data_IF_520328213441
#
_entry.id   IF_520328213441
#
_cell.length_a   1.000
_cell.length_b   1.000
_cell.length_c   1.000
_cell.angle_alpha   90.00
_cell.angle_beta   90.00
_cell.angle_gamma   90.00
#
_symmetry.space_group_name_H-M   'P 1'
#
loop_
_entity.id
_entity.type
_entity.pdbx_description
1 polymer ?
#
# COMPACT_ATOMS: atom_id res chain seq x y z
N UNK A 1 34.76 72.05 -16.83
CA UNK A 1 34.46 72.64 -18.86
C UNK A 1 33.71 72.53 -19.22
N UNK A 2 32.46 72.91 -20.03
CA UNK A 2 30.98 72.63 -20.62
C UNK A 2 31.69 71.97 -22.22
N UNK A 3 30.95 71.56 -22.99
CA UNK A 3 30.42 71.53 -24.41
C UNK A 3 29.01 70.39 -23.84
N UNK A 4 27.60 70.59 -24.45
CA UNK A 4 26.46 70.44 -24.24
C UNK A 4 26.00 70.01 -25.93
N UNK A 5 25.24 69.61 -26.75
CA UNK A 5 24.50 68.32 -27.13
C UNK A 5 24.38 68.44 -28.85
N UNK A 6 23.25 67.50 -29.26
CA UNK A 6 22.39 67.78 -30.10
C UNK A 6 21.37 66.63 -30.03
N UNK A 7 20.27 66.87 -30.40
CA UNK A 7 18.70 66.47 -30.04
C UNK A 7 18.05 65.40 -30.75
N UNK A 8 17.20 64.39 -30.04
CA UNK A 8 15.97 63.90 -30.37
C UNK A 8 15.67 63.84 -31.83
N UNK A 9 14.99 62.75 -32.16
CA UNK A 9 14.04 62.36 -32.45
C UNK A 9 13.25 60.61 -32.24
N UNK A 10 12.07 61.42 -31.89
CA UNK A 10 11.00 59.68 -31.52
C UNK A 10 9.94 60.61 -32.79
N UNK A 11 9.33 59.14 -32.56
CA UNK A 11 8.28 57.65 -31.92
C UNK A 11 8.30 56.49 -33.18
N UNK A 12 8.04 55.31 -32.52
CA UNK A 12 7.30 54.44 -32.88
C UNK A 12 7.08 53.03 -32.97
N UNK A 13 6.98 52.07 -31.74
CA UNK A 13 6.40 51.26 -31.15
C UNK A 13 7.05 49.90 -31.54
N UNK A 14 7.27 48.64 -31.00
CA UNK A 14 6.83 47.43 -31.15
C UNK A 14 7.89 46.60 -30.25
N UNK A 15 7.55 45.85 -29.04
CA UNK A 15 8.41 44.91 -28.53
C UNK A 15 8.72 45.26 -27.30
N UNK A 16 7.93 44.54 -26.03
CA UNK A 16 7.75 44.80 -24.77
C UNK A 16 8.04 43.88 -24.53
N UNK A 17 9.56 43.91 -23.58
CA UNK A 17 10.56 42.96 -22.35
C UNK A 17 9.31 42.65 -21.56
N UNK A 18 8.96 41.37 -21.36
CA UNK A 18 7.80 40.85 -20.08
C UNK A 18 9.14 40.15 -19.72
N UNK A 19 9.68 40.78 -17.84
CA UNK A 19 10.15 40.13 -16.44
C UNK A 19 8.37 40.50 -15.95
N UNK A 20 7.67 39.37 -15.37
CA UNK A 20 6.99 39.67 -14.20
C UNK A 20 6.53 38.10 -13.78
N UNK A 21 6.71 37.98 -12.77
CA UNK A 21 6.35 36.96 -11.64
C UNK A 21 4.54 36.34 -11.38
N UNK A 22 4.54 34.85 -11.44
CA UNK A 22 3.32 34.27 -11.85
C UNK A 22 3.54 33.24 -10.59
N UNK A 23 3.22 33.23 -9.55
CA UNK A 23 2.91 31.63 -8.80
C UNK A 23 1.95 31.43 -9.12
N UNK A 24 1.67 30.19 -9.88
CA UNK A 24 0.81 28.98 -10.73
C UNK A 24 0.72 28.45 -9.02
N UNK A 25 -0.41 29.27 -8.75
CA UNK A 25 -1.42 28.62 -7.22
C UNK A 25 -2.25 27.73 -7.98
N UNK A 26 -1.27 26.20 -7.95
CA UNK A 26 -2.46 24.80 -8.18
C UNK A 26 -3.37 24.70 -7.29
N UNK A 27 -4.50 25.42 -7.71
CA UNK A 27 -6.05 24.46 -7.28
C UNK A 27 -5.84 23.55 -6.81
N UNK A 28 -5.87 23.11 -6.07
CA UNK A 28 -5.78 21.78 -4.73
C UNK A 28 -7.51 21.80 -5.01
N UNK A 29 -7.81 20.96 -5.93
CA UNK A 29 -9.42 20.74 -5.33
C UNK A 29 -9.20 19.76 -3.88
N UNK A 30 -9.47 20.78 -3.44
CA UNK A 30 -10.36 20.30 -1.73
C UNK A 30 -12.25 20.41 -1.78
N UNK A 31 -12.49 18.83 -1.42
CA UNK A 31 -13.85 18.85 -1.43
C UNK A 31 -14.57 19.46 -0.45
N UNK A 32 -15.30 20.61 -0.80
CA UNK A 32 -16.15 21.46 0.43
C UNK A 32 -17.24 20.88 0.22
N UNK A 33 -18.05 21.08 1.58
CA UNK A 33 -19.01 20.86 2.26
C UNK A 33 -20.66 20.97 0.98
N UNK A 34 -20.41 21.41 0.20
CA UNK A 34 -20.74 22.04 -1.31
C UNK A 34 -21.22 21.01 -2.24
N UNK A 35 -20.57 20.49 -1.96
CA UNK A 35 -19.85 18.79 -3.19
C UNK A 35 -21.06 17.63 -2.96
N UNK A 36 -21.73 18.23 -1.29
CA UNK A 36 -22.84 16.55 -1.18
C UNK A 36 -23.81 17.70 -1.20
N UNK A 37 -23.93 18.97 -2.47
CA UNK A 37 -25.58 18.87 -2.79
C UNK A 37 -26.16 18.17 -3.93
N UNK A 38 -25.46 17.77 -4.35
CA UNK A 38 -25.66 16.97 -5.76
C UNK A 38 -26.55 16.07 -5.65
N UNK A 39 -27.57 15.95 -6.32
CA UNK A 39 -29.24 15.55 -6.47
C UNK A 39 -28.97 13.65 -6.41
N UNK A 40 -27.16 13.43 -7.12
CA UNK A 40 -26.71 11.82 -7.06
C UNK A 40 -25.82 11.60 -5.68
N UNK A 41 -25.97 12.03 -4.68
CA UNK A 41 -25.55 12.10 -3.18
C UNK A 41 -26.94 11.52 -2.47
N UNK A 42 -27.71 12.23 -3.02
CA UNK A 42 -29.21 12.25 -2.16
C UNK A 42 -29.65 10.62 -2.21
N UNK A 43 -29.71 10.33 -3.92
CA UNK A 43 -29.90 8.92 -4.32
C UNK A 43 -29.26 7.35 -4.04
N UNK A 44 -27.54 8.24 -3.90
CA UNK A 44 -26.82 7.45 -3.31
C UNK A 44 -27.26 6.42 -1.89
N UNK A 45 -27.48 8.06 -1.08
CA UNK A 45 -27.83 7.79 0.36
C UNK A 45 -29.25 7.03 0.49
N UNK A 46 -30.32 7.15 -0.55
CA UNK A 46 -31.52 6.47 -0.31
C UNK A 46 -31.55 4.88 -0.77
N UNK A 47 -30.32 4.57 -1.66
CA UNK A 47 -29.75 3.32 -2.10
C UNK A 47 -29.32 2.56 -1.10
N UNK A 48 -28.12 3.22 -0.74
CA UNK A 48 -26.92 2.63 0.93
C UNK A 48 -28.44 2.39 2.26
N UNK A 49 -29.26 3.37 2.07
CA UNK A 49 -30.08 2.79 3.08
C UNK A 49 -31.05 1.45 2.49
N UNK A 50 -31.57 1.34 1.48
CA UNK A 50 -32.11 -0.07 0.98
C UNK A 50 -31.73 -0.92 1.24
N UNK A 51 -29.87 -1.20 1.22
CA UNK A 51 -28.65 -2.34 1.04
C UNK A 51 -28.78 -2.64 2.38
N UNK A 52 -28.92 -1.40 3.07
CA UNK A 52 -28.47 -1.91 5.01
C UNK A 52 -29.48 -2.56 5.62
N UNK A 53 -30.97 -2.56 4.94
CA UNK A 53 -32.09 -3.10 5.29
C UNK A 53 -32.47 -4.74 4.58
N UNK A 54 -31.35 -5.14 3.87
CA UNK A 54 -31.32 -6.37 2.96
C UNK A 54 -30.73 -7.05 4.14
N UNK A 55 -31.92 -9.03 3.98
CA UNK A 55 -30.87 -9.62 4.49
C UNK A 55 -29.93 -10.46 3.55
N UNK A 56 -28.92 -11.45 4.15
CA UNK A 56 -28.05 -11.79 3.62
C UNK A 56 -28.38 -12.52 2.20
N UNK A 57 -29.49 -12.87 2.26
CA UNK A 57 -29.68 -14.00 1.09
C UNK A 57 -30.11 -13.09 -0.18
N UNK A 58 -30.98 -11.52 0.11
CA UNK A 58 -31.27 -10.93 -0.60
C UNK A 58 -30.17 -9.95 -1.55
N UNK A 59 -29.12 -9.96 -0.35
CA UNK A 59 -28.08 -9.30 -0.81
C UNK A 59 -26.94 -10.13 -2.23
N UNK A 60 -27.06 -11.79 -1.84
CA UNK A 60 -26.35 -12.58 -2.05
C UNK A 60 -26.88 -13.01 -3.67
N UNK A 61 -28.71 -12.62 -3.84
CA UNK A 61 -29.21 -13.10 -4.67
C UNK A 61 -28.93 -11.45 -6.18
N UNK A 62 -29.05 -10.38 -5.40
CA UNK A 62 -28.68 -9.25 -5.65
C UNK A 62 -27.75 -9.07 -6.57
N UNK A 63 -26.46 -9.33 -5.52
CA UNK A 63 -24.87 -9.75 -6.52
C UNK A 63 -24.91 -10.66 -7.31
N UNK A 64 -25.31 -11.56 -7.32
CA UNK A 64 -25.89 -12.79 -8.44
C UNK A 64 -26.44 -11.96 -9.56
N UNK A 65 -27.33 -11.45 -9.55
CA UNK A 65 -27.93 -10.83 -10.67
C UNK A 65 -26.99 -9.76 -11.87
N UNK A 66 -26.17 -8.99 -10.93
CA UNK A 66 -25.42 -8.56 -11.48
C UNK A 66 -23.60 -9.14 -11.72
N UNK A 67 -23.66 -10.29 -11.60
CA UNK A 67 -23.01 -10.97 -11.79
C UNK A 67 -21.47 -10.79 -10.85
N UNK A 68 -21.78 -10.04 -10.08
CA UNK A 68 -20.76 -10.05 -8.78
C UNK A 68 -19.91 -10.79 -7.99
N UNK A 69 -19.40 -11.18 -7.24
CA UNK A 69 -19.07 -12.48 -6.39
C UNK A 69 -19.77 -12.33 -5.18
N UNK A 70 -20.36 -13.42 -4.58
CA UNK A 70 -21.75 -13.40 -3.65
C UNK A 70 -20.81 -14.32 -2.23
N UNK A 71 -19.65 -14.55 -2.05
CA UNK A 71 -19.16 -15.24 -0.65
C UNK A 71 -18.98 -13.89 0.26
N UNK A 72 -18.73 -14.04 1.44
CA UNK A 72 -17.91 -13.72 2.53
C UNK A 72 -19.36 -13.11 3.35
N UNK A 73 -19.03 -12.67 4.66
CA UNK A 73 -20.24 -12.40 5.76
C UNK A 73 -21.03 -10.78 5.04
N UNK A 74 -22.24 -10.55 6.11
CA UNK A 74 -23.51 -9.66 5.71
C UNK A 74 -22.36 -8.23 5.18
N UNK A 75 -21.88 -8.13 5.94
CA UNK A 75 -21.16 -6.41 5.97
C UNK A 75 -20.26 -6.68 4.33
N UNK A 76 -19.31 -7.33 3.99
CA UNK A 76 -18.78 -7.51 2.89
C UNK A 76 -19.81 -7.15 1.92
N UNK A 77 -21.04 -8.25 1.51
CA UNK A 77 -21.45 -8.30 0.54
C UNK A 77 -22.20 -6.24 0.57
N UNK A 78 -22.63 -6.32 1.51
CA UNK A 78 -23.08 -4.77 1.81
C UNK A 78 -22.50 -4.45 0.82
N UNK A 79 -21.03 -3.82 1.51
CA UNK A 79 -20.22 -2.93 1.41
C UNK A 79 -20.04 -3.43 -0.06
N UNK A 80 -19.80 -4.38 -1.14
CA UNK A 80 -19.79 -4.71 -2.23
C UNK A 80 -20.87 -4.44 -3.23
N UNK A 81 -22.26 -4.06 -2.41
CA UNK A 81 -23.46 -3.90 -3.84
C UNK A 81 -23.51 -2.41 -3.30
N UNK A 82 -23.20 -1.60 -2.22
CA UNK A 82 -23.19 -0.47 -1.95
C UNK A 82 -21.88 0.63 -3.34
N UNK A 83 -20.82 0.21 -3.14
CA UNK A 83 -19.63 0.31 -4.28
C UNK A 83 -19.65 0.53 -5.46
N UNK A 84 -20.39 -0.74 -5.83
CA UNK A 84 -20.88 -1.26 -6.71
C UNK A 84 -22.21 0.15 -7.57
N UNK A 85 -22.87 0.22 -6.75
CA UNK A 85 -23.96 0.98 -7.13
C UNK A 85 -23.39 2.68 -7.21
N UNK A 86 -22.66 2.96 -6.50
CA UNK A 86 -21.80 4.31 -6.37
C UNK A 86 -20.95 4.37 -7.55
N UNK A 87 -20.01 3.54 -8.60
CA UNK A 87 -19.46 3.70 -9.04
C UNK A 87 -20.20 3.61 -10.25
N UNK A 88 -21.79 2.25 -10.74
CA UNK A 88 -22.16 2.71 -12.16
C UNK A 88 -22.95 4.37 -11.93
N UNK A 89 -23.17 5.02 -11.08
CA UNK A 89 -23.85 6.61 -11.00
C UNK A 89 -22.83 7.37 -11.10
N UNK A 90 -21.63 7.49 -10.57
CA UNK A 90 -20.50 8.39 -10.95
C UNK A 90 -19.73 8.07 -12.28
N UNK A 91 -19.81 7.02 -12.74
CA UNK A 91 -19.37 6.53 -14.33
C UNK A 91 -20.14 6.85 -15.29
N UNK A 92 -21.37 7.06 -15.16
CA UNK A 92 -22.57 7.79 -16.22
C UNK A 92 -22.30 9.27 -16.20
N UNK A 93 -21.34 9.98 -15.12
CA UNK A 93 -21.09 11.45 -15.20
C UNK A 93 -19.78 11.50 -15.45
N UNK A 94 -18.76 10.95 -15.33
CA UNK A 94 -17.06 10.79 -15.74
C UNK A 94 -16.99 10.35 -17.16
N UNK A 95 -17.37 10.49 -18.04
CA UNK A 95 -16.37 10.79 -19.86
C UNK A 95 -15.56 11.54 -19.45
N UNK A 96 -14.30 11.03 -19.24
CA UNK A 96 -12.86 11.68 -19.78
C UNK A 96 -11.95 12.41 -18.84
N UNK A 97 -12.34 11.94 -17.81
CA UNK A 97 -11.60 11.96 -16.62
C UNK A 97 -10.12 10.86 -16.64
N UNK A 98 -8.47 11.19 -16.67
CA UNK A 98 -7.69 9.94 -16.95
C UNK A 98 -7.35 9.79 -15.41
N UNK A 99 -7.54 8.14 -15.96
CA UNK A 99 -7.40 7.77 -14.62
C UNK A 99 -5.59 7.16 -13.75
N UNK A 100 -4.82 7.95 -14.35
CA UNK A 100 -3.64 8.12 -14.58
C UNK A 100 -2.61 8.54 -13.18
N UNK A 101 -3.25 8.05 -11.79
CA UNK A 101 -3.31 8.76 -10.43
C UNK A 101 -3.36 7.78 -9.82
N UNK A 102 -3.56 6.35 -10.02
CA UNK A 102 -3.70 5.46 -9.22
C UNK A 102 -1.85 4.41 -9.10
N UNK A 103 -1.26 3.96 -8.28
CA UNK A 103 -0.13 2.73 -8.19
C UNK A 103 -0.65 2.06 -9.06
N UNK A 104 0.50 1.96 -10.12
CA UNK A 104 0.40 0.65 -11.20
C UNK A 104 0.84 -0.84 -10.41
N UNK A 105 1.64 -0.51 -9.57
CA UNK A 105 2.34 -1.93 -8.96
C UNK A 105 1.39 -1.80 -7.47
N UNK A 106 1.32 -2.88 -6.50
CA UNK A 106 1.59 -2.90 -4.66
C UNK A 106 2.49 -3.90 -4.84
N UNK A 107 3.95 -3.55 -4.18
CA UNK A 107 4.69 -4.14 -3.59
C UNK A 107 4.63 -5.13 -1.96
N UNK A 108 3.68 -6.62 -2.04
CA UNK A 108 3.45 -7.09 -0.79
C UNK A 108 4.71 -7.73 -0.08
N UNK A 109 4.53 -7.76 1.08
CA UNK A 109 6.11 -7.95 2.04
C UNK A 109 5.15 -8.24 3.15
N UNK A 110 5.59 -9.64 3.99
CA UNK A 110 5.27 -10.15 4.96
C UNK A 110 6.88 -11.19 5.32
N UNK A 111 7.44 -10.07 6.60
CA UNK A 111 8.62 -10.80 7.04
C UNK A 111 8.72 -11.96 8.11
N UNK A 112 8.89 -12.91 7.91
CA UNK A 112 9.42 -13.74 8.83
C UNK A 112 10.44 -13.64 9.44
N UNK A 113 10.43 -13.28 10.89
CA UNK A 113 11.89 -13.28 11.40
C UNK A 113 11.63 -14.21 13.29
N UNK A 114 13.25 -14.42 13.37
CA UNK A 114 13.46 -14.97 14.73
C UNK A 114 12.84 -14.82 15.70
N UNK A 115 11.92 -15.99 16.55
CA UNK A 115 11.30 -15.70 17.80
C UNK A 115 11.33 -16.84 18.89
N UNK A 116 10.78 -16.72 20.19
CA UNK A 116 10.74 -17.82 21.01
C UNK A 116 9.47 -17.66 21.61
N UNK A 117 9.38 -18.67 22.08
CA UNK A 117 7.08 -19.40 22.64
C UNK A 117 7.26 -18.39 23.52
N UNK A 118 7.44 -17.76 24.25
CA UNK A 118 7.31 -16.74 25.48
C UNK A 118 7.27 -15.60 25.02
N UNK A 119 7.68 -15.07 23.44
CA UNK A 119 8.12 -13.69 22.90
C UNK A 119 8.41 -12.92 24.12
N UNK A 120 9.29 -12.88 24.65
CA UNK A 120 9.78 -12.46 25.83
C UNK A 120 10.15 -10.61 25.58
N UNK A 121 9.94 -9.80 26.32
CA UNK A 121 10.05 -8.25 26.05
C UNK A 121 11.73 -8.37 25.94
N UNK A 122 11.83 -7.63 24.80
CA UNK A 122 13.15 -7.38 24.73
C UNK A 122 13.62 -8.10 23.82
N UNK A 123 13.00 -9.38 23.27
CA UNK A 123 13.81 -10.17 22.26
C UNK A 123 13.88 -9.48 21.12
N UNK A 124 15.72 -9.56 20.31
CA UNK A 124 16.14 -8.77 19.33
C UNK A 124 15.77 -9.83 17.91
N UNK A 125 14.66 -9.52 17.25
CA UNK A 125 14.30 -9.79 16.42
C UNK A 125 15.29 -9.55 15.53
N UNK A 126 15.57 -10.94 14.30
CA UNK A 126 15.88 -10.72 12.96
C UNK A 126 15.62 -11.37 11.76
N UNK A 127 15.25 -10.64 10.86
CA UNK A 127 14.60 -10.87 9.73
C UNK A 127 15.12 -12.34 9.13
N UNK A 128 14.19 -13.80 8.72
CA UNK A 128 14.52 -14.70 8.33
C UNK A 128 14.33 -14.87 6.67
N UNK A 129 13.36 -14.65 6.70
CA UNK A 129 12.49 -14.56 5.40
C UNK A 129 12.37 -13.18 4.61
N UNK A 130 12.86 -13.10 3.21
CA UNK A 130 12.68 -12.00 3.03
C UNK A 130 11.25 -11.94 1.35
N UNK A 131 10.11 -11.85 1.39
CA UNK A 131 9.23 -12.00 0.31
C UNK A 131 9.14 -10.76 0.09
N UNK A 132 8.97 -11.03 -1.14
CA UNK A 132 7.93 -9.56 -2.25
C UNK A 132 6.87 -10.13 -3.06
N UNK A 133 5.51 -10.04 -2.92
CA UNK A 133 4.55 -10.32 -4.44
C UNK A 133 4.48 -9.23 -5.13
N UNK A 134 4.74 -9.49 -6.43
CA UNK A 134 4.11 -8.04 -7.11
C UNK A 134 3.16 -7.82 -7.65
N UNK A 135 2.02 -7.33 -7.04
CA UNK A 135 0.39 -7.53 -7.75
C UNK A 135 0.53 -6.17 -8.85
N UNK A 136 -0.15 -6.48 -10.08
CA UNK A 136 -0.22 -5.39 -11.04
C UNK A 136 -1.73 -4.52 -10.88
N UNK A 137 -2.59 -3.79 -10.38
CA UNK A 137 -3.66 -2.98 -9.97
C UNK A 137 -4.58 -3.20 -11.10
N UNK A 138 -3.80 -2.84 -12.57
CA UNK A 138 -4.72 -2.65 -13.64
C UNK A 138 -5.39 -4.37 -14.16
N UNK A 139 -4.50 -5.09 -13.86
CA UNK A 139 -4.42 -6.46 -14.51
C UNK A 139 -5.29 -7.73 -13.15
N UNK A 140 -5.17 -7.20 -11.89
CA UNK A 140 -5.38 -7.63 -10.56
C UNK A 140 -4.55 -8.76 -10.55
N UNK A 141 -3.44 -9.09 -11.17
CA UNK A 141 -2.32 -10.35 -11.19
C UNK A 141 -1.56 -10.30 -10.32
N UNK A 142 -0.88 -11.61 -9.90
CA UNK A 142 0.58 -11.19 -9.53
C UNK A 142 1.27 -11.47 -10.58
N UNK A 143 2.56 -10.45 -11.00
CA UNK A 143 3.17 -10.88 -12.34
C UNK A 143 4.54 -10.87 -11.81
N UNK A 144 4.91 -10.97 -10.63
CA UNK A 144 6.19 -11.67 -10.24
C UNK A 144 6.36 -11.92 -8.48
N UNK A 145 6.94 -12.74 -8.21
CA UNK A 145 7.53 -13.06 -6.74
C UNK A 145 9.13 -13.18 -6.49
N UNK A 146 9.58 -12.36 -5.31
CA UNK A 146 11.04 -12.30 -5.07
C UNK A 146 10.79 -13.34 -3.17
N UNK A 147 11.66 -14.30 -3.39
CA UNK A 147 11.91 -14.61 -2.18
C UNK A 147 13.20 -15.25 -1.72
N UNK A 148 13.75 -14.71 -0.64
CA UNK A 148 14.85 -14.82 -0.26
C UNK A 148 15.22 -15.47 1.40
N UNK A 149 15.85 -16.24 1.44
CA UNK A 149 15.87 -16.44 3.42
C UNK A 149 16.76 -15.75 3.49
N UNK A 150 17.25 -15.32 4.89
CA UNK A 150 18.06 -14.54 5.47
C UNK A 150 18.73 -15.35 6.77
N UNK A 151 20.29 -15.33 6.73
CA UNK A 151 21.07 -15.71 8.19
C UNK A 151 20.99 -14.66 8.89
N UNK A 152 20.36 -15.13 10.22
CA UNK A 152 20.45 -13.89 11.31
C UNK A 152 21.96 -14.07 12.00
N UNK A 153 22.61 -13.22 12.39
CA UNK A 153 24.08 -13.12 12.80
C UNK A 153 24.27 -12.86 14.52
N UNK A 154 22.50 -12.22 15.76
CA UNK A 154 22.75 -12.06 16.47
C UNK A 154 22.29 -13.74 17.49
N UNK A 155 21.75 -14.49 16.48
CA UNK A 155 20.69 -15.52 17.57
C UNK A 155 20.57 -16.66 16.27
N UNK A 156 21.66 -16.67 15.70
CA UNK A 156 21.80 -17.74 14.89
C UNK A 156 21.36 -18.90 14.76
N UNK A 157 21.12 -19.23 15.89
CA UNK A 157 20.35 -20.86 15.71
C UNK A 157 18.69 -20.67 16.41
N UNK A 158 17.88 -21.16 15.27
CA UNK A 158 16.65 -21.19 15.99
C UNK A 158 15.99 -21.88 16.91
N UNK A 159 15.18 -21.20 17.36
CA UNK A 159 14.64 -22.13 18.41
C UNK A 159 13.47 -22.62 17.99
N UNK A 160 13.28 -24.35 18.40
CA UNK A 160 12.43 -25.42 17.80
C UNK A 160 10.77 -24.82 17.82
N UNK A 161 10.29 -23.87 18.22
CA UNK A 161 9.29 -23.03 18.27
C UNK A 161 8.98 -22.41 17.02
N UNK A 162 10.46 -21.75 16.30
CA UNK A 162 10.52 -20.16 15.20
C UNK A 162 10.00 -21.58 14.07
N UNK A 163 11.00 -22.39 14.35
CA UNK A 163 11.20 -23.61 13.08
C UNK A 163 9.91 -24.33 13.03
N UNK A 164 9.47 -24.72 14.06
CA UNK A 164 8.04 -25.08 14.19
C UNK A 164 6.76 -24.23 13.64
N UNK A 165 6.86 -22.94 13.44
CA UNK A 165 6.00 -21.92 13.55
C UNK A 165 6.31 -21.77 12.21
N UNK A 166 7.37 -21.12 11.86
CA UNK A 166 7.41 -20.73 10.12
C UNK A 166 7.70 -21.80 8.82
N UNK A 167 8.12 -22.88 9.50
CA UNK A 167 8.65 -23.99 8.75
C UNK A 167 10.05 -23.77 8.32
N UNK A 168 10.71 -22.52 8.28
CA UNK A 168 12.39 -22.64 8.23
C UNK A 168 12.84 -23.40 9.19
N UNK A 169 14.06 -24.16 8.56
CA UNK A 169 14.74 -24.97 8.90
C UNK A 169 16.37 -24.30 9.16
N UNK A 170 16.94 -24.55 9.82
CA UNK A 170 18.17 -24.08 10.56
C UNK A 170 18.95 -24.53 9.11
N UNK A 171 19.28 -25.37 8.44
CA UNK A 171 20.04 -25.84 7.04
C UNK A 171 19.56 -24.27 6.40
N UNK A 172 18.12 -23.77 6.17
CA UNK A 172 17.99 -22.78 5.03
C UNK A 172 18.72 -21.55 5.61
N UNK A 173 18.47 -21.39 6.71
CA UNK A 173 19.08 -19.72 6.84
C UNK A 173 21.14 -19.94 7.26
N UNK A 174 21.68 -21.31 7.47
CA UNK A 174 22.54 -20.83 7.17
C UNK A 174 23.51 -21.16 5.90
N UNK A 175 22.46 -21.76 4.95
CA UNK A 175 23.09 -21.31 3.88
C UNK A 175 22.73 -19.67 3.61
N UNK A 176 22.01 -19.12 3.93
CA UNK A 176 21.63 -17.99 3.20
C UNK A 176 22.44 -16.77 3.59
N UNK A 177 21.78 -15.57 2.19
CA UNK A 177 23.07 -14.86 2.67
C UNK A 177 22.54 -13.45 3.72
N UNK A 178 23.19 -12.48 3.83
CA UNK A 178 23.18 -11.44 5.05
C UNK A 178 22.06 -10.56 4.69
N UNK A 179 21.11 -10.33 6.27
CA UNK A 179 20.69 -9.12 5.30
C UNK A 179 20.97 -8.18 4.46
N UNK A 180 22.38 -7.24 4.33
CA UNK A 180 22.62 -6.30 3.47
C UNK A 180 22.38 -6.86 2.34
N UNK A 181 22.90 -8.15 1.92
CA UNK A 181 22.98 -8.73 0.53
C UNK A 181 21.66 -9.16 0.29
N UNK A 182 20.43 -9.74 1.03
CA UNK A 182 19.50 -9.71 0.43
C UNK A 182 18.36 -8.81 0.34
N UNK A 183 18.84 -7.63 0.85
CA UNK A 183 18.32 -6.17 0.71
C UNK A 183 19.12 -5.65 -0.41
N UNK A 184 19.85 -5.91 -1.20
CA UNK A 184 20.79 -5.39 -2.42
C UNK A 184 20.14 -6.01 -3.34
N UNK A 185 20.13 -7.48 -3.25
CA UNK A 185 19.32 -8.39 -4.34
C UNK A 185 17.65 -8.00 -4.87
N UNK A 186 17.08 -7.95 -3.33
CA UNK A 186 15.28 -7.12 -3.41
C UNK A 186 15.16 -5.75 -3.68
N UNK A 187 16.06 -4.52 -3.72
CA UNK A 187 16.56 -3.56 -4.34
C UNK A 187 16.47 -3.69 -5.96
N UNK A 188 17.47 -4.72 -6.56
CA UNK A 188 17.51 -4.98 -7.63
C UNK A 188 16.90 -5.43 -8.36
N UNK A 189 15.98 -6.62 -7.70
CA UNK A 189 14.94 -7.20 -8.33
C UNK A 189 13.57 -5.89 -8.80
N UNK A 190 13.65 -5.13 -7.46
CA UNK A 190 12.49 -3.91 -7.57
C UNK A 190 12.63 -3.24 -8.63
N UNK A 191 13.91 -2.67 -8.70
CA UNK A 191 14.91 -1.74 -10.43
C UNK A 191 14.52 -2.87 -11.40
N UNK A 192 14.84 -3.67 -12.08
CA UNK A 192 14.77 -3.99 -13.16
C UNK A 192 12.63 -4.43 -13.23
N UNK A 193 12.10 -3.99 -12.82
CA UNK A 193 10.79 -3.86 -12.60
C UNK A 193 10.08 -2.58 -13.21
N UNK A 194 11.55 -1.85 -13.02
CA UNK A 194 10.50 -0.25 -13.38
C UNK A 194 10.37 0.71 -12.34
N UNK A 195 10.01 0.02 -10.91
CA UNK A 195 9.82 0.70 -9.72
C UNK A 195 9.88 1.79 -9.40
N UNK A 196 9.05 2.72 -9.51
CA UNK A 196 9.65 4.14 -9.21
C UNK A 196 9.95 5.31 -9.87
N UNK A 197 10.49 5.02 -11.18
CA UNK A 197 10.73 5.20 -12.16
C UNK A 197 9.80 5.39 -13.34
N UNK A 198 9.43 4.14 -13.87
CA UNK A 198 8.43 4.03 -15.20
C UNK A 198 6.78 3.76 -14.77
N UNK A 199 6.78 2.62 -13.47
CA UNK A 199 5.91 2.52 -12.71
C UNK A 199 5.64 3.10 -11.38
N UNK A 200 4.21 3.89 -10.77
CA UNK A 200 3.78 4.29 -9.69
C UNK A 200 3.94 3.23 -8.95
N UNK A 201 4.14 2.70 -7.01
CA UNK A 201 3.83 1.35 -6.72
C UNK A 201 4.28 2.21 -5.47
N UNK A 202 3.53 1.20 -4.41
CA UNK A 202 3.83 1.69 -2.84
C UNK A 202 3.92 -0.13 -2.22
N UNK A 203 4.23 0.16 -1.20
CA UNK A 203 4.46 -1.27 -0.40
C UNK A 203 3.36 -1.27 0.81
N UNK A 204 2.36 -2.97 0.57
CA UNK A 204 1.62 -3.41 1.54
C UNK A 204 1.84 -4.17 2.59
N UNK A 205 2.17 -4.28 3.76
CA UNK A 205 2.32 -5.59 4.57
C UNK A 205 0.53 -5.34 5.39
N UNK A 206 1.02 -7.00 6.03
CA UNK A 206 -0.46 -7.37 7.29
C UNK A 206 -0.30 -6.89 8.63
N UNK A 207 -0.54 -5.51 8.43
CA UNK A 207 -0.07 -4.92 9.79
C UNK A 207 1.16 -3.91 9.54
N UNK A 208 1.28 -3.46 10.98
CA UNK A 208 2.52 -2.08 11.11
C UNK A 208 3.63 -2.64 11.25
N UNK A 209 3.80 -4.25 11.91
CA UNK A 209 5.21 -4.46 12.40
C UNK A 209 6.47 -5.05 11.45
N UNK A 210 6.11 -5.33 9.96
CA UNK A 210 7.31 -5.88 9.12
C UNK A 210 7.68 -4.36 9.31
N UNK A 211 7.34 -2.98 8.74
CA UNK A 211 7.94 -1.59 8.49
C UNK A 211 8.54 -1.23 10.00
N UNK A 212 7.71 -1.32 10.26
CA UNK A 212 7.82 -0.27 11.98
C UNK A 212 8.76 -1.19 13.16
N UNK A 213 8.74 -2.20 13.12
CA UNK A 213 9.56 -3.09 14.25
C UNK A 213 10.24 -3.93 13.47
N UNK A 214 10.33 -5.22 12.50
CA UNK A 214 11.21 -6.30 12.14
C UNK A 214 12.51 -5.39 11.18
N UNK A 215 11.94 -4.77 10.46
CA UNK A 215 12.98 -3.97 9.38
C UNK A 215 13.43 -2.70 9.56
N UNK A 216 13.00 -2.12 10.79
CA UNK A 216 13.68 -0.89 11.85
C UNK A 216 14.81 -1.38 12.47
N UNK A 217 14.81 -2.90 13.40
CA UNK A 217 15.42 -3.89 14.38
C UNK A 217 16.18 -4.44 13.39
N UNK A 218 16.31 -4.98 12.00
CA UNK A 218 17.20 -5.51 11.43
C UNK A 218 18.32 -4.32 10.77
N UNK A 219 18.04 -3.28 10.39
CA UNK A 219 18.85 -2.12 10.09
C UNK A 219 19.26 -1.55 11.00
N UNK A 220 19.02 -1.55 12.44
CA UNK A 220 20.15 -1.07 13.21
C UNK A 220 21.16 -2.61 13.51
N UNK A 221 21.07 -3.36 13.69
CA UNK A 221 21.56 -5.01 13.78
C UNK A 221 22.66 -4.77 12.13
N UNK A 222 21.81 -4.91 11.67
CA UNK A 222 23.07 -4.69 10.45
C UNK A 222 23.61 -3.29 9.93
N UNK A 223 23.87 -2.30 10.90
CA UNK A 223 24.04 -1.00 10.87
C UNK A 223 23.83 -0.54 9.60
N UNK A 224 23.17 -0.60 9.17
CA UNK A 224 22.47 0.18 7.71
C UNK A 224 21.19 0.99 8.49
N UNK A 225 21.66 2.63 7.29
CA UNK A 225 19.74 3.18 7.27
C UNK A 225 18.82 2.28 6.73
N UNK A 226 17.80 3.22 7.59
CA UNK A 226 16.49 2.45 7.09
C UNK A 226 15.94 2.96 5.43
N UNK A 227 15.65 2.45 4.66
CA UNK A 227 15.55 2.60 3.21
C UNK A 227 14.48 3.51 3.05
N UNK A 228 14.71 4.69 2.12
CA UNK A 228 13.67 5.46 2.35
C UNK A 228 12.60 4.92 1.58
N UNK A 229 12.33 4.00 0.50
CA UNK A 229 11.26 3.45 0.01
C UNK A 229 10.31 2.89 0.70
N UNK A 230 10.56 2.56 2.01
CA UNK A 230 10.11 1.31 2.77
C UNK A 230 9.48 2.02 3.90
N UNK A 231 9.34 3.24 4.13
CA UNK A 231 9.17 4.87 4.96
C UNK A 231 7.29 4.97 4.88
N UNK A 232 6.84 4.69 4.17
CA UNK A 232 5.68 4.80 3.91
C UNK A 232 5.12 3.77 3.34
N UNK A 233 3.54 2.83 3.82
CA UNK A 233 3.04 1.80 3.02
C UNK A 233 1.61 1.75 3.46
N UNK A 234 0.86 0.85 3.10
CA UNK A 234 -0.34 0.19 3.33
C UNK A 234 -0.36 -1.05 4.21
N UNK A 235 -0.44 -0.80 5.68
CA UNK A 235 -1.39 -1.17 6.35
C UNK A 235 -2.45 -2.02 5.84
N UNK A 236 -3.07 -3.24 5.47
CA UNK A 236 -4.08 -3.34 4.95
C UNK A 236 -5.17 -3.93 5.91
N UNK A 237 -4.55 -4.29 7.44
CA UNK A 237 -5.24 -4.68 8.50
C UNK A 237 -6.28 -3.17 8.44
N UNK A 238 -5.43 -2.20 8.66
CA UNK A 238 -5.90 -0.96 8.65
C UNK A 238 -7.52 -0.38 7.36
N UNK A 239 -7.10 -0.80 6.56
CA UNK A 239 -7.41 -0.59 5.06
C UNK A 239 -8.88 -1.09 5.18
N UNK A 240 -8.57 -2.67 5.35
CA UNK A 240 -9.91 -3.67 5.58
C UNK A 240 -10.84 -3.39 6.62
N UNK A 241 -10.55 -3.06 7.51
CA UNK A 241 -11.60 -2.77 9.04
C UNK A 241 -12.36 -1.53 8.42
N UNK A 242 -11.58 -0.50 8.03
CA UNK A 242 -12.48 0.87 7.53
C UNK A 242 -13.31 0.82 6.30
N UNK A 243 -12.93 -0.31 5.59
CA UNK A 243 -13.94 -0.46 4.28
C UNK A 243 -15.01 -1.02 4.83
N UNK A 244 -14.40 -2.16 5.13
CA UNK A 244 -15.70 -3.18 5.51
C UNK A 244 -16.64 -3.07 6.61
N UNK A 245 -16.11 -2.17 7.82
CA UNK A 245 -16.57 -1.70 8.94
C UNK A 245 -16.38 -2.76 9.93
N UNK A 246 -15.49 -3.39 10.38
CA UNK A 246 -15.28 -4.13 10.96
C UNK A 246 -13.68 -3.44 12.09
N UNK A 247 -13.97 -4.04 13.43
CA UNK A 247 -12.92 -3.61 14.56
C UNK A 247 -12.04 -4.92 14.32
N UNK A 248 -10.83 -3.86 14.65
CA UNK A 248 -9.43 -4.43 14.62
C UNK A 248 -9.33 -6.29 14.91
N UNK A 249 -10.00 -6.91 15.98
CA UNK A 249 -9.80 -8.36 16.08
C UNK A 249 -10.14 -8.88 14.97
N UNK A 250 -10.66 -8.56 13.74
CA UNK A 250 -11.71 -8.99 13.19
C UNK A 250 -10.82 -8.82 11.66
N UNK A 251 -9.52 -8.33 12.13
CA UNK A 251 -8.78 -8.19 10.82
C UNK A 251 -7.24 -8.96 10.77
N UNK A 252 -7.00 -10.27 11.50
CA UNK A 252 -5.86 -11.72 11.38
C UNK A 252 -6.17 -11.66 9.85
N UNK A 253 -5.08 -12.31 9.46
CA UNK A 253 -5.05 -12.70 7.63
C UNK A 253 -6.15 -13.90 7.53
N UNK A 254 -6.06 -14.82 8.29
CA UNK A 254 -7.23 -16.09 8.31
C UNK A 254 -8.14 -15.79 8.54
N UNK A 255 -9.07 -14.58 9.26
CA UNK A 255 -10.17 -14.18 9.72
C UNK A 255 -10.42 -13.25 8.24
N UNK A 256 -10.02 -12.24 7.76
CA UNK A 256 -9.86 -11.72 6.90
C UNK A 256 -10.30 -11.99 5.44
N UNK A 257 -9.60 -13.55 5.30
CA UNK A 257 -9.89 -14.61 4.60
C UNK A 257 -11.41 -15.42 4.65
N UNK A 258 -11.41 -15.59 5.56
CA UNK A 258 -13.20 -16.42 6.09
C UNK A 258 -13.91 -15.35 5.59
N UNK A 259 -14.28 -14.12 6.18
CA UNK A 259 -14.84 -13.27 6.49
C UNK A 259 -15.02 -12.64 4.50
N UNK A 260 -14.58 -12.84 3.85
CA UNK A 260 -14.63 -12.16 2.21
C UNK A 260 -14.73 -14.20 1.52
N UNK A 261 -14.74 -14.63 2.34
CA UNK A 261 -15.35 -16.12 1.66
C UNK A 261 -14.32 -16.98 1.00
N UNK A 262 -13.21 -17.19 1.41
CA UNK A 262 -12.03 -17.34 0.84
C UNK A 262 -11.35 -18.63 1.92
N UNK A 263 -10.50 -19.01 1.31
CA UNK A 263 -9.60 -20.35 2.06
C UNK A 263 -8.00 -19.95 1.96
N UNK A 264 -7.31 -19.88 3.03
CA UNK A 264 -5.81 -19.90 3.05
C UNK A 264 -5.52 -21.04 2.26
N UNK A 265 -4.12 -20.24 1.55
CA UNK A 265 -3.75 -21.14 0.57
C UNK A 265 -2.31 -21.07 0.47
N UNK A 266 -1.51 -22.59 0.64
CA UNK A 266 -0.15 -22.56 1.13
C UNK A 266 -0.35 -23.16 2.64
N UNK A 267 1.22 -22.86 3.31
CA UNK A 267 1.36 -22.95 4.50
C UNK A 267 1.45 -21.50 5.27
N UNK A 268 0.71 -21.51 6.33
CA UNK A 268 0.57 -20.28 7.22
C UNK A 268 2.11 -20.16 8.15
N UNK A 269 2.66 -18.74 7.89
CA UNK A 269 3.75 -18.35 8.49
C UNK A 269 4.91 -19.05 7.69
N UNK A 270 4.88 -19.44 6.55
CA UNK A 270 6.02 -18.92 5.48
C UNK A 270 5.27 -17.58 4.92
N UNK A 271 6.34 -16.47 4.82
CA UNK A 271 6.55 -15.22 4.47
C UNK A 271 5.99 -15.13 2.75
N UNK A 272 6.34 -16.00 1.56
CA UNK A 272 5.87 -16.21 0.87
C UNK A 272 4.31 -16.36 0.39
N UNK A 273 3.71 -17.36 1.16
CA UNK A 273 2.70 -17.64 1.05
C UNK A 273 1.68 -16.77 1.67
N UNK A 274 1.74 -16.48 2.49
CA UNK A 274 1.08 -15.44 3.52
C UNK A 274 0.83 -13.91 2.76
N UNK A 275 2.35 -13.50 1.93
CA UNK A 275 2.13 -12.13 0.91
C UNK A 275 1.55 -12.38 -0.08
N UNK A 276 1.12 -14.08 -0.55
CA UNK A 276 0.16 -14.28 -1.45
C UNK A 276 -1.13 -13.85 -1.21
N UNK A 277 -1.51 -14.72 -0.25
CA UNK A 277 -2.78 -14.18 0.31
C UNK A 277 -3.27 -13.15 0.67
N UNK A 278 -2.42 -12.42 1.38
CA UNK A 278 -2.58 -10.80 1.46
C UNK A 278 -2.65 -9.98 0.15
N UNK A 279 -2.04 -11.07 -1.03
CA UNK A 279 -2.45 -9.67 -2.34
C UNK A 279 -4.17 -10.23 -2.64
N UNK A 280 -4.24 -11.77 -2.54
CA UNK A 280 -5.38 -12.09 -2.74
C UNK A 280 -6.51 -10.74 -1.96
N UNK A 281 -6.37 -11.00 -0.97
CA UNK A 281 -7.26 -10.20 0.11
C UNK A 281 -7.50 -8.25 -0.66
N UNK A 282 -6.45 -7.90 -0.90
CA UNK A 282 -5.84 -6.85 -1.83
C UNK A 282 -6.57 -6.67 -3.27
N UNK A 283 -6.36 -7.93 -3.98
CA UNK A 283 -7.74 -8.01 -4.97
C UNK A 283 -9.23 -8.11 -5.00
N UNK A 284 -9.35 -8.63 -4.15
CA UNK A 284 -10.50 -8.24 -3.66
C UNK A 284 -11.07 -7.43 -3.16
N UNK A 285 -10.57 -6.80 -2.29
CA UNK A 285 -10.66 -4.77 -2.31
C UNK A 285 -10.68 -3.97 -2.77
N UNK A 286 -10.32 -3.91 -3.78
CA UNK A 286 -9.83 -3.18 -5.20
C UNK A 286 -10.90 -3.80 -6.20
N UNK A 287 -11.38 -5.08 -6.02
CA UNK A 287 -12.80 -5.42 -7.00
C UNK A 287 -13.70 -4.83 -5.84
N UNK A 288 -13.93 -5.01 -5.02
CA UNK A 288 -15.38 -3.91 -4.20
C UNK A 288 -15.14 -2.48 -4.15
N UNK A 289 -13.64 -2.24 -5.53
CA UNK A 289 -13.71 -0.26 -4.89
C UNK A 289 -13.38 0.04 -4.08
N UNK A 290 -12.44 -0.80 -3.49
CA UNK A 290 -11.89 0.22 -2.21
C UNK A 290 -10.23 0.53 -3.06
N UNK A 291 -9.88 1.90 -2.49
CA UNK A 291 -8.76 2.65 -2.58
C UNK A 291 -8.01 1.98 -1.55
N UNK A 292 -7.12 1.59 -2.21
CA UNK A 292 -5.79 0.96 -1.21
C UNK A 292 -4.88 2.39 -1.75
N UNK A 293 -4.64 2.84 -0.39
CA UNK A 293 -3.81 4.34 -0.14
C UNK A 293 -2.51 4.15 1.08
N UNK A 294 -1.48 4.38 0.63
CA UNK A 294 -0.63 4.51 2.21
C UNK A 294 -1.48 5.11 3.16
N UNK A 295 -1.47 4.32 4.50
CA UNK A 295 -1.82 4.97 5.44
C UNK A 295 -1.22 5.01 7.09
N UNK A 296 0.00 4.62 6.55
CA UNK A 296 1.35 4.46 7.80
C UNK A 296 2.75 5.26 7.02
N UNK A 297 3.15 5.59 7.88
CA UNK A 297 4.91 6.09 7.97
C UNK A 297 5.57 5.89 9.26
N UNK A 298 6.73 5.82 8.73
CA UNK A 298 8.35 5.73 9.59
C UNK A 298 8.51 7.47 10.03
N UNK A 299 8.30 8.14 10.78
CA UNK A 299 9.01 9.37 10.88
C UNK A 299 9.85 9.70 12.40
N UNK A 300 10.98 9.95 12.53
CA UNK A 300 11.94 10.30 13.44
C UNK A 300 12.04 8.76 14.39
N UNK A 301 11.46 7.61 14.00
CA UNK A 301 11.57 6.17 14.20
C UNK A 301 10.26 5.60 15.14
N UNK A 302 9.61 6.34 14.97
CA UNK A 302 8.23 6.24 15.87
C UNK A 302 7.11 6.42 14.18
N UNK A 303 6.16 4.89 14.50
CA UNK A 303 5.25 4.97 13.36
C UNK A 303 3.89 6.16 13.59
N UNK A 304 3.68 6.45 12.51
CA UNK A 304 2.45 7.72 12.66
C UNK A 304 1.37 6.99 11.50
N UNK A 305 0.49 7.46 11.48
CA UNK A 305 -0.87 7.48 10.55
C UNK A 305 -0.36 8.32 9.17
N UNK A 306 -0.69 8.26 8.11
CA UNK A 306 -1.15 9.36 7.45
C UNK A 306 -2.74 9.72 7.01
N UNK A 307 -2.55 10.76 6.14
CA UNK A 307 -4.21 11.02 6.64
C UNK A 307 -4.87 10.80 5.43
N UNK A 308 -6.05 10.64 5.34
CA UNK A 308 -6.61 9.85 3.97
C UNK A 308 -7.19 11.06 3.06
N UNK A 309 -6.96 12.34 3.16
CA UNK A 309 -6.96 13.66 2.48
C UNK A 309 -5.55 13.76 1.97
N UNK A 310 -4.67 12.44 2.32
CA UNK A 310 -3.32 13.36 1.67
C UNK A 310 -2.96 12.56 0.36
N UNK A 311 -2.27 13.36 -0.80
CA UNK A 311 -2.36 12.97 -1.91
C UNK A 311 -1.94 11.80 -2.28
N UNK A 312 -1.78 10.96 -3.38
CA UNK A 312 -1.67 9.58 -3.53
C UNK A 312 -0.28 9.54 -4.50
N UNK A 313 0.78 9.79 -3.27
CA UNK A 313 2.11 9.98 -3.92
C UNK A 313 2.48 8.34 -3.99
N UNK A 314 3.60 8.16 -4.49
CA UNK A 314 4.18 6.67 -5.43
C UNK A 314 5.33 6.58 -4.15
N UNK A 315 6.15 5.28 -3.60
CA UNK A 315 6.80 5.05 -2.99
C UNK A 315 7.96 5.36 -3.84
N UNK A 316 9.27 6.40 -3.82
CA UNK A 316 10.63 6.93 -4.41
C UNK A 316 10.79 5.29 -5.22
N UNK A 317 12.40 5.54 -5.92
CA UNK A 317 12.82 4.73 -6.33
C UNK A 317 13.66 3.80 -5.54
N UNK A 318 13.96 2.55 -5.37
CA UNK A 318 14.50 1.38 -4.51
C UNK A 318 15.47 1.74 -4.36
N UNK A 319 16.35 2.10 -3.52
CA UNK A 319 17.96 2.87 -3.56
C UNK A 319 18.42 1.69 -2.08
N UNK A 320 19.66 1.14 -2.44
CA UNK A 320 20.03 0.65 -1.30
C UNK A 320 20.84 1.72 -0.33
N UNK A 321 20.50 1.59 1.10
CA UNK A 321 20.72 2.47 2.23
C UNK A 321 22.04 2.20 2.73
N UNK A 322 22.86 3.55 2.76
CA UNK A 322 24.25 3.75 3.16
C UNK A 322 24.69 3.09 4.53
N UNK A 323 25.60 2.48 4.38
CA UNK A 323 25.69 2.16 5.72
C UNK A 323 25.80 3.35 6.78
N UNK A 324 25.81 3.01 8.09
CA UNK A 324 25.90 4.43 9.15
C UNK A 324 26.94 4.28 9.72
N UNK A 325 27.45 5.33 9.60
CA UNK A 325 28.87 5.59 9.97
C UNK A 325 28.88 5.53 11.13
#
# INVERSE_FOLDING_TARGET
MAAEPLEESRPLKGGQRCRLDGEEERETNSVTADDYSDPVYKELAATNGRVNRMSREELRRKLAELKLDTRGVKDVLQKRLKNHYKQQKLWKEASDASTDTYYDYICIIDFEATCEEDNPSGYVHEIIEFPIVLLNTCTLQIEDTFQEYVRPEIKTQLSDFCISLTGITQDLVDKADTFPQVLQKAVDWMRQKELGTKYKYCILTDGSWDMSKFLNIQCRVSCIKYPRFAKKWINIRKSYGNFYKVPRNQTKLTIMLENLGMDYEGRPHSGLDDSCNIARIAVRMLQDGCQLRVNERLHGGQLMPVASTASLEGAPVPQNPSVKN
#
